data_IF_866603338222
#
_entry.id   IF_866603338222
#
_cell.length_a   1.000
_cell.length_b   1.000
_cell.length_c   1.000
_cell.angle_alpha   90.00
_cell.angle_beta   90.00
_cell.angle_gamma   90.00
#
_symmetry.space_group_name_H-M   'P 1'
#
loop_
_entity.id
_entity.type
_entity.pdbx_description
1 polymer ?
#
# COMPACT_ATOMS: atom_id res chain seq x y z
N UNK A 1 -25.62 -19.99 -15.22
CA UNK A 1 -24.78 -20.12 -14.36
C UNK A 1 -24.50 -19.18 -13.03
N UNK A 2 -24.54 -19.75 -12.24
CA UNK A 2 -24.48 -19.06 -11.14
C UNK A 2 -23.43 -17.76 -11.32
N UNK A 3 -22.97 -16.95 -10.78
CA UNK A 3 -22.04 -16.26 -10.54
C UNK A 3 -21.09 -16.39 -9.70
N UNK A 4 -19.64 -16.17 -10.62
CA UNK A 4 -18.71 -16.50 -9.16
C UNK A 4 -18.69 -15.16 -8.00
N UNK A 5 -18.24 -15.83 -6.70
CA UNK A 5 -18.73 -14.40 -5.81
C UNK A 5 -17.30 -13.36 -6.25
N UNK A 6 -17.37 -12.43 -5.77
CA UNK A 6 -16.61 -11.39 -5.45
C UNK A 6 -15.58 -11.88 -4.35
N UNK A 7 -13.83 -11.71 -5.06
CA UNK A 7 -12.95 -11.75 -3.62
C UNK A 7 -12.47 -10.74 -3.86
N UNK A 8 -12.49 -10.13 -2.58
CA UNK A 8 -11.74 -8.72 -2.32
C UNK A 8 -10.12 -9.25 -1.67
N UNK A 9 -9.19 -8.67 -1.58
CA UNK A 9 -7.77 -8.81 -1.05
C UNK A 9 -8.07 -7.46 -0.27
N UNK A 10 -7.98 -7.95 1.00
CA UNK A 10 -7.52 -7.04 2.43
C UNK A 10 -6.18 -7.05 2.37
N UNK A 11 -5.12 -6.00 2.43
CA UNK A 11 -3.73 -5.87 3.13
C UNK A 11 -3.78 -4.90 3.85
N UNK A 12 -3.14 -5.22 5.54
CA UNK A 12 -3.49 -4.23 6.02
C UNK A 12 -2.03 -3.42 6.57
N UNK A 13 -1.93 -2.20 7.62
CA UNK A 13 -0.64 -1.77 7.65
C UNK A 13 0.29 -2.62 8.72
N UNK A 14 1.43 -2.07 8.93
CA UNK A 14 1.86 -3.31 9.71
C UNK A 14 3.59 -2.77 9.74
N UNK A 15 4.14 -1.94 9.07
CA UNK A 15 5.32 -1.76 8.91
C UNK A 15 6.40 -3.25 8.28
N UNK A 16 7.09 -3.13 8.94
CA UNK A 16 7.73 -4.25 8.38
C UNK A 16 7.03 -5.70 8.31
N UNK A 17 6.81 -5.97 9.63
CA UNK A 17 5.79 -7.02 9.15
C UNK A 17 4.45 -7.65 8.42
N UNK A 18 4.49 -5.93 7.19
CA UNK A 18 3.67 -6.10 6.09
C UNK A 18 4.06 -7.13 4.96
N UNK A 19 5.35 -7.49 5.08
CA UNK A 19 6.05 -8.50 4.14
C UNK A 19 5.62 -9.89 4.33
N UNK A 20 4.76 -10.16 5.60
CA UNK A 20 4.27 -11.61 5.57
C UNK A 20 2.77 -11.34 4.25
N UNK A 21 2.43 -10.43 4.10
CA UNK A 21 1.13 -10.30 2.55
C UNK A 21 1.91 -10.78 1.16
N UNK A 22 3.32 -11.54 1.26
CA UNK A 22 3.81 -11.64 0.14
C UNK A 22 3.13 -13.77 0.40
N UNK A 23 3.55 -13.96 1.51
CA UNK A 23 3.06 -15.45 1.92
C UNK A 23 1.65 -15.92 1.61
N UNK A 24 0.96 -14.79 1.90
CA UNK A 24 -0.70 -14.91 2.18
C UNK A 24 -0.92 -14.98 0.25
N UNK A 25 -0.55 -14.24 -0.78
CA UNK A 25 -0.65 -13.56 -1.75
C UNK A 25 -0.38 -15.04 -2.43
N UNK A 26 1.06 -15.49 -2.05
CA UNK A 26 1.16 -16.76 -2.51
C UNK A 26 0.59 -17.88 -2.51
N UNK A 27 0.10 -18.18 -1.18
CA UNK A 27 -0.83 -19.12 -0.81
C UNK A 27 -2.53 -18.93 -1.89
N UNK A 28 -2.94 -17.58 -2.07
CA UNK A 28 -4.20 -17.47 -2.81
C UNK A 28 -4.18 -17.83 -4.28
N UNK A 29 -2.86 -17.63 -4.87
CA UNK A 29 -2.42 -17.91 -6.32
C UNK A 29 -2.43 -19.20 -6.59
N UNK A 30 -1.64 -19.97 -5.20
CA UNK A 30 -1.03 -21.60 -5.75
C UNK A 30 -2.93 -22.25 -5.28
N UNK A 31 -3.34 -21.44 -4.36
CA UNK A 31 -4.67 -22.03 -4.29
C UNK A 31 -5.97 -21.65 -5.60
N UNK A 32 -5.60 -21.08 -6.71
CA UNK A 32 -5.96 -20.62 -7.72
C UNK A 32 -7.52 -19.21 -7.45
N UNK A 33 -7.30 -18.69 -6.33
CA UNK A 33 -8.15 -18.12 -5.86
C UNK A 33 -7.93 -16.97 -6.34
N UNK A 34 -8.87 -16.18 -7.18
CA UNK A 34 -8.72 -15.31 -8.40
C UNK A 34 -9.28 -13.87 -6.88
N UNK A 35 -8.34 -12.96 -7.44
CA UNK A 35 -8.88 -11.96 -7.08
C UNK A 35 -9.61 -10.38 -7.68
N UNK A 36 -10.43 -10.15 -7.37
CA UNK A 36 -11.07 -8.56 -8.52
C UNK A 36 -11.00 -7.53 -7.92
N UNK A 37 -10.77 -7.21 -6.89
CA UNK A 37 -9.89 -5.80 -6.47
C UNK A 37 -9.34 -5.69 -4.88
N UNK A 38 -8.37 -4.86 -4.68
CA UNK A 38 -7.65 -4.82 -3.22
C UNK A 38 -8.25 -3.61 -2.58
N UNK A 39 -8.17 -3.58 -0.95
CA UNK A 39 -7.61 -2.52 -0.50
C UNK A 39 -6.57 -2.57 0.62
N UNK A 40 -5.74 -1.48 0.51
CA UNK A 40 -4.83 -1.81 1.16
C UNK A 40 -4.28 -0.13 2.20
N UNK A 41 -3.67 -0.32 3.18
CA UNK A 41 -3.63 0.10 4.14
C UNK A 41 -1.80 0.02 4.15
N UNK A 42 -1.18 1.49 4.30
CA UNK A 42 0.61 1.39 4.14
C UNK A 42 1.00 0.78 3.65
N UNK A 43 1.76 -0.18 4.44
CA UNK A 43 2.81 -1.28 3.74
C UNK A 43 1.77 -2.04 2.91
N UNK A 44 0.51 -2.45 3.25
CA UNK A 44 -0.53 -3.31 2.88
C UNK A 44 -0.69 -2.57 1.05
N UNK A 45 -1.05 -1.57 1.10
CA UNK A 45 -0.91 -0.38 -0.02
C UNK A 45 0.06 -0.68 -0.77
N UNK A 46 1.59 -0.58 -0.19
CA UNK A 46 2.53 -0.86 -1.32
C UNK A 46 2.13 -2.40 -1.88
N UNK A 47 2.38 -3.08 -0.97
CA UNK A 47 2.64 -4.47 -1.77
C UNK A 47 1.17 -4.75 -2.30
N UNK A 48 0.43 -4.01 -2.27
CA UNK A 48 -1.10 -3.97 -3.03
C UNK A 48 -0.92 -3.97 -4.86
N UNK A 49 0.06 -2.44 -4.30
CA UNK A 49 0.32 -1.80 -5.74
C UNK A 49 1.19 -1.93 -6.62
N UNK A 50 2.35 -3.06 -5.91
CA UNK A 50 3.19 -3.79 -6.89
C UNK A 50 2.54 -5.42 -7.60
N UNK A 51 1.53 -5.51 -6.52
CA UNK A 51 0.69 -6.59 -6.86
C UNK A 51 -0.39 -6.51 -7.84
N UNK A 52 -0.99 -5.94 -7.98
CA UNK A 52 -1.91 -5.00 -9.08
C UNK A 52 -1.29 -4.50 -10.30
N UNK A 53 -0.15 -4.14 -10.37
CA UNK A 53 0.33 -4.38 -11.44
C UNK A 53 1.04 -5.26 -12.38
N UNK A 54 1.08 -6.17 -11.49
CA UNK A 54 1.78 -7.61 -12.13
C UNK A 54 3.18 -7.83 -11.66
N UNK A 55 4.00 -7.07 -10.74
CA UNK A 55 5.46 -7.34 -10.19
C UNK A 55 5.61 -8.12 -8.79
N UNK A 56 4.55 -8.74 -8.70
CA UNK A 56 4.52 -9.57 -7.53
C UNK A 56 6.17 -10.40 -7.39
N UNK A 57 5.99 -11.36 -8.32
CA UNK A 57 7.41 -11.64 -9.17
C UNK A 57 8.47 -11.66 -8.52
N UNK A 58 8.88 -10.00 -8.61
CA UNK A 58 10.12 -9.40 -8.33
C UNK A 58 10.13 -8.74 -6.98
N UNK A 59 8.95 -8.66 -6.57
CA UNK A 59 8.69 -7.99 -4.86
C UNK A 59 9.21 -9.46 -4.07
N UNK A 60 8.41 -10.39 -4.35
CA UNK A 60 8.95 -11.48 -3.38
C UNK A 60 10.22 -11.67 -3.54
N UNK A 61 10.75 -12.23 -4.74
CA UNK A 61 12.45 -12.74 -5.11
C UNK A 61 13.27 -11.22 -4.12
N UNK A 62 13.27 -10.16 -4.22
CA UNK A 62 13.57 -8.99 -3.76
C UNK A 62 13.44 -9.12 -2.15
N UNK A 63 12.09 -9.18 -1.55
CA UNK A 63 11.78 -9.65 -0.48
C UNK A 63 13.10 -10.87 0.68
N UNK A 64 12.96 -12.03 -0.19
CA UNK A 64 13.59 -13.24 0.18
C UNK A 64 15.06 -13.29 0.21
N UNK A 65 15.52 -12.41 -0.55
CA UNK A 65 17.03 -11.92 -0.81
C UNK A 65 17.34 -10.90 0.50
N UNK A 66 16.69 -9.99 1.01
CA UNK A 66 16.58 -9.28 2.21
C UNK A 66 17.45 -10.16 3.20
N UNK A 67 18.59 -9.69 3.72
CA UNK A 67 19.13 -9.77 4.77
C UNK A 67 17.86 -9.16 6.30
N UNK A 68 17.45 -10.17 7.34
CA UNK A 68 16.46 -9.65 7.98
C UNK A 68 17.16 -8.71 8.90
N UNK A 69 18.54 -7.77 8.66
CA UNK A 69 18.92 -6.82 9.11
C UNK A 69 18.54 -5.70 8.11
N UNK A 70 18.61 -5.75 6.82
CA UNK A 70 18.50 -4.84 5.61
C UNK A 70 16.87 -4.81 5.58
N UNK A 71 15.84 -6.01 5.94
CA UNK A 71 14.45 -5.81 6.14
C UNK A 71 13.99 -4.63 7.20
N UNK A 72 14.46 -4.44 8.18
CA UNK A 72 14.37 -3.41 9.05
C UNK A 72 15.13 -2.27 8.44
N UNK A 73 16.11 -1.78 8.09
CA UNK A 73 16.77 -0.87 7.43
C UNK A 73 15.68 0.05 6.70
N UNK A 74 15.49 -0.72 5.35
CA UNK A 74 14.69 0.06 4.33
C UNK A 74 13.09 0.81 4.96
N UNK A 75 13.08 0.47 6.17
CA UNK A 75 11.67 1.23 6.66
C UNK A 75 12.05 1.60 8.16
N UNK A 76 13.00 1.33 8.52
CA UNK A 76 13.82 1.77 9.82
C UNK A 76 14.61 2.81 9.51
N UNK A 77 13.31 3.92 9.95
CA UNK A 77 13.75 5.28 9.99
C UNK A 77 15.04 5.24 10.86
N UNK A 78 15.94 5.94 10.43
CA UNK A 78 16.94 7.21 11.06
C UNK A 78 16.42 8.24 11.30
N UNK A 79 15.62 8.31 12.73
CA UNK A 79 15.13 9.77 13.25
C UNK A 79 16.59 10.74 12.80
N UNK A 80 16.30 11.42 11.57
CA UNK A 80 16.68 12.96 11.23
C UNK A 80 17.06 13.82 12.32
N UNK A 81 18.11 14.10 12.61
CA UNK A 81 18.51 15.35 13.46
C UNK A 81 17.96 16.51 12.91
N UNK A 82 17.25 16.73 11.86
CA UNK A 82 17.01 17.85 11.09
C UNK A 82 15.10 18.06 10.57
N UNK A 83 14.51 17.03 11.31
CA UNK A 83 13.11 17.31 11.06
C UNK A 83 12.47 15.79 10.36
N UNK A 84 11.24 16.16 9.65
CA UNK A 84 10.39 15.10 9.37
C UNK A 84 10.92 14.70 7.93
N UNK A 85 11.11 13.17 7.44
CA UNK A 85 11.37 13.02 6.10
C UNK A 85 10.60 13.20 5.04
N UNK A 86 11.11 13.80 3.86
CA UNK A 86 10.34 13.40 2.75
C UNK A 86 9.83 12.38 2.47
N UNK A 87 11.25 10.94 2.35
CA UNK A 87 11.05 10.20 1.79
C UNK A 87 10.32 9.44 0.24
N UNK A 88 9.95 10.57 -0.59
CA UNK A 88 9.16 10.65 -1.94
C UNK A 88 10.28 9.33 -2.65
N UNK A 89 11.79 10.08 -2.98
CA UNK A 89 12.67 9.64 -3.40
C UNK A 89 13.07 7.78 -3.36
N UNK A 90 13.04 8.44 -1.91
CA UNK A 90 13.19 6.18 -2.16
C UNK A 90 12.10 5.50 -1.95
N UNK A 91 11.02 5.66 -1.81
CA UNK A 91 9.42 4.94 -1.85
C UNK A 91 9.50 5.38 -4.21
N UNK A 92 9.42 6.56 -4.41
CA UNK A 92 9.96 5.80 -5.86
C UNK A 92 10.89 4.73 -6.54
N UNK A 93 11.91 5.15 -5.94
CA UNK A 93 13.12 3.80 -6.24
C UNK A 93 12.66 2.38 -5.79
N UNK A 94 11.87 2.48 -4.52
CA UNK A 94 12.03 0.91 -4.23
C UNK A 94 10.54 0.44 -5.14
N UNK A 95 9.46 1.38 -5.71
CA UNK A 95 8.38 1.09 -6.53
C UNK A 95 9.07 0.83 -7.51
N UNK A 96 9.86 1.62 -7.83
CA UNK A 96 10.06 1.62 -10.22
C UNK A 96 10.88 0.09 -10.07
N UNK A 97 11.36 -0.61 -8.98
CA UNK A 97 12.22 -1.46 -9.06
C UNK A 97 10.82 -2.57 -9.46
N UNK A 98 10.14 -2.59 -9.10
CA UNK A 98 9.31 -3.75 -9.21
C UNK A 98 7.72 -3.67 -10.16
N UNK A 99 7.30 -2.37 -10.50
CA UNK A 99 6.50 -2.01 -10.89
C UNK A 99 6.55 -0.15 -11.67
N UNK A 100 5.81 -0.47 -12.63
CA UNK A 100 5.92 0.77 -13.98
C UNK A 100 4.20 1.72 -14.10
N UNK A 101 3.68 1.51 -13.25
CA UNK A 101 2.07 1.66 -13.25
C UNK A 101 2.18 3.13 -12.58
N UNK A 102 1.94 4.23 -13.44
CA UNK A 102 2.06 5.42 -12.60
C UNK A 102 0.77 5.98 -11.86
N UNK A 103 -0.22 5.72 -12.91
CA UNK A 103 -1.67 5.77 -12.16
C UNK A 103 -2.53 4.33 -11.63
N UNK A 104 -3.76 4.75 -10.89
CA UNK A 104 -4.65 3.47 -11.04
C UNK A 104 -5.00 3.11 -11.86
N UNK A 105 -5.20 3.71 -13.21
CA UNK A 105 -5.74 3.30 -14.26
C UNK A 105 -4.69 2.69 -14.85
N UNK A 106 -3.67 2.29 -15.21
CA UNK A 106 -2.84 1.24 -15.20
C UNK A 106 -2.57 0.20 -14.40
N UNK A 107 -3.34 -0.02 -13.41
CA UNK A 107 -3.27 -1.15 -12.83
C UNK A 107 -4.40 -2.60 -13.21
N UNK A 108 -3.50 -3.54 -13.22
CA UNK A 108 -4.44 -5.22 -13.69
C UNK A 108 -5.31 -5.21 -12.74
N UNK A 109 -5.14 -5.21 -11.40
CA UNK A 109 -6.54 -5.05 -10.47
C UNK A 109 -6.77 -3.77 -9.69
N UNK A 110 -8.30 -3.83 -10.08
CA UNK A 110 -8.87 -2.21 -9.26
C UNK A 110 -7.62 -2.48 -7.89
N UNK A 111 -7.16 -1.12 -7.17
CA UNK A 111 -7.00 -0.71 -5.80
C UNK A 111 -7.50 0.30 -5.26
N UNK A 112 -7.34 0.07 -3.60
CA UNK A 112 -8.28 1.40 -3.04
C UNK A 112 -7.04 1.46 -1.76
N UNK A 113 -6.61 2.40 -1.43
CA UNK A 113 -5.48 3.02 -0.56
C UNK A 113 -6.44 3.62 0.41
N UNK A 114 -6.02 3.19 1.47
CA UNK A 114 -6.18 4.39 2.76
C UNK A 114 -5.54 5.65 3.00
N UNK A 115 -6.04 6.42 3.49
CA UNK A 115 -5.35 7.58 4.43
C UNK A 115 -6.06 8.16 5.00
N UNK A 116 -5.17 9.02 5.62
CA UNK A 116 -6.30 10.04 7.33
C UNK A 116 -6.29 11.50 6.84
N UNK A 117 -6.96 12.30 6.54
CA UNK A 117 -7.10 13.69 6.72
C UNK A 117 -6.39 14.10 8.23
N UNK A 118 -5.95 15.16 7.74
CA UNK A 118 -4.68 15.58 9.13
C UNK A 118 -5.58 16.50 9.89
N UNK A 119 -6.39 17.30 9.10
CA UNK A 119 -7.01 18.26 9.56
C UNK A 119 -8.31 17.57 10.44
N UNK A 120 -8.88 16.75 9.95
CA UNK A 120 -10.34 15.84 10.29
C UNK A 120 -10.20 14.82 11.29
N UNK A 121 -9.08 13.99 10.76
CA UNK A 121 -9.10 12.69 11.50
C UNK A 121 -10.11 11.71 10.95
N UNK A 122 -10.21 12.16 9.83
CA UNK A 122 -11.14 11.50 8.55
C UNK A 122 -10.69 10.10 8.05
N UNK A 123 -11.51 9.30 7.77
CA UNK A 123 -10.64 8.47 6.78
C UNK A 123 -10.65 8.89 5.31
N UNK A 124 -9.67 8.71 4.48
CA UNK A 124 -9.76 8.81 3.08
C UNK A 124 -9.66 8.16 1.94
N UNK A 125 -10.15 7.86 1.24
CA UNK A 125 -10.11 6.75 0.07
C UNK A 125 -9.49 7.01 -0.92
N UNK A 126 -8.31 6.67 -1.33
CA UNK A 126 -7.47 7.29 -2.53
C UNK A 126 -7.81 5.55 -3.77
N UNK A 127 -8.07 6.34 -4.95
CA UNK A 127 -8.89 4.91 -5.52
C UNK A 127 -8.02 6.01 -7.43
N UNK A 128 -7.72 6.73 -7.46
CA UNK A 128 -7.38 7.19 -9.19
C UNK A 128 -6.90 8.70 -8.46
N UNK A 129 -5.81 8.81 -9.71
CA UNK A 129 -4.55 9.51 -9.96
C UNK A 129 -3.14 8.70 -9.64
N UNK A 130 -2.23 9.74 -9.30
CA UNK A 130 -0.42 9.30 -8.93
C UNK A 130 -0.73 8.33 -8.06
N UNK A 131 -0.28 6.62 -8.43
CA UNK A 131 0.16 5.88 -7.31
C UNK A 131 0.98 6.30 -6.63
N UNK A 132 2.10 6.89 -7.01
CA UNK A 132 3.18 6.97 -5.92
C UNK A 132 2.89 8.34 -4.94
N UNK A 133 1.95 9.32 -5.62
CA UNK A 133 1.49 9.92 -4.06
C UNK A 133 0.25 9.46 -3.33
N UNK A 134 -0.23 8.64 -3.91
CA UNK A 134 -1.06 7.65 -3.28
C UNK A 134 -0.50 7.06 -2.09
N UNK A 135 0.67 6.17 -2.78
CA UNK A 135 1.72 5.41 -1.68
C UNK A 135 2.07 6.62 -0.64
N UNK A 136 2.86 7.81 -1.01
CA UNK A 136 3.65 8.51 0.25
C UNK A 136 2.33 9.08 1.16
N UNK A 137 0.99 9.14 0.83
CA UNK A 137 -0.01 9.79 1.40
C UNK A 137 -0.55 8.43 2.71
N UNK A 138 -0.87 7.13 1.99
CA UNK A 138 -0.88 6.13 2.93
C UNK A 138 0.13 5.79 3.90
N UNK A 139 1.18 6.08 3.33
CA UNK A 139 2.68 5.45 4.33
C UNK A 139 3.16 6.62 5.02
N UNK A 140 2.53 8.00 5.55
CA UNK A 140 3.09 8.99 5.95
C UNK A 140 3.07 9.01 7.70
N UNK A 141 3.73 8.24 8.09
CA UNK A 141 3.44 8.07 9.47
C UNK A 141 4.13 9.26 10.51
N UNK A 142 2.82 9.96 11.28
CA UNK A 142 2.94 11.12 11.70
C UNK A 142 4.80 10.90 12.52
N UNK A 143 4.92 11.80 12.81
CA UNK A 143 6.02 12.24 13.16
C UNK A 143 7.62 11.43 12.95
N UNK A 144 7.44 11.26 11.46
CA UNK A 144 8.36 10.41 11.03
C UNK A 144 9.01 10.84 9.75
N UNK A 145 7.87 11.04 8.89
CA UNK A 145 7.37 11.56 7.32
C UNK A 145 6.14 12.67 7.39
N UNK A 146 7.10 13.71 6.36
CA UNK A 146 5.85 15.22 6.26
C UNK A 146 4.68 14.32 5.40
N UNK A 147 3.14 15.18 6.24
CA UNK A 147 2.33 14.79 5.37
C UNK A 147 1.86 15.31 3.61
N UNK A 148 1.35 14.59 3.12
CA UNK A 148 1.56 15.17 1.56
C UNK A 148 0.28 15.22 1.54
N UNK A 149 0.40 16.37 0.81
CA UNK A 149 -1.19 17.56 -0.17
C UNK A 149 -1.55 16.17 -1.18
N UNK A 150 -2.63 16.00 -0.92
CA UNK A 150 -3.08 15.55 -2.63
C UNK A 150 -4.66 16.49 -2.10
N UNK A 151 -4.99 17.02 -4.04
CA UNK A 151 -5.30 18.17 -3.97
C UNK A 151 -5.41 18.76 -3.10
N UNK A 152 -6.63 18.91 -2.04
CA UNK A 152 -7.02 20.21 -1.09
C UNK A 152 -6.59 19.62 0.36
N UNK A 153 -6.17 18.23 0.32
CA UNK A 153 -6.17 17.79 1.74
C UNK A 153 -4.92 17.26 2.00
N UNK A 154 -4.34 17.50 3.29
CA UNK A 154 -3.37 17.35 4.12
C UNK A 154 -3.28 15.99 4.36
N UNK A 155 -2.66 14.61 3.79
CA UNK A 155 -2.58 13.11 3.94
C UNK A 155 -1.65 12.81 5.65
N UNK A 156 -1.66 11.94 5.86
CA UNK A 156 -0.92 10.84 6.73
C UNK A 156 -1.66 9.59 6.56
N UNK A 157 -0.75 8.48 7.49
CA UNK A 157 -0.73 7.61 7.30
C UNK A 157 -2.07 6.88 7.60
N UNK A 158 -2.84 5.54 6.67
CA UNK A 158 -4.19 5.38 6.94
C UNK A 158 -4.79 4.59 8.50
N UNK A 159 -3.15 3.80 8.58
CA UNK A 159 -3.32 3.12 9.92
C UNK A 159 -3.92 3.67 11.18
N UNK A 160 -3.93 5.27 11.21
CA UNK A 160 -4.61 5.71 12.43
C UNK A 160 -6.11 5.81 12.55
N UNK A 161 -6.66 5.26 11.15
CA UNK A 161 -8.12 5.33 11.39
C UNK A 161 -8.77 3.76 10.62
N UNK A 162 -7.94 3.17 9.99
CA UNK A 162 -8.78 2.03 9.68
C UNK A 162 -7.13 1.23 9.27
N UNK A 163 -6.77 0.07 9.34
CA UNK A 163 -5.32 -0.44 9.52
C UNK A 163 -5.57 -1.31 8.95
N UNK A 164 -6.69 -2.03 8.71
CA UNK A 164 -7.33 -3.17 8.20
C UNK A 164 -8.43 -2.72 7.26
N UNK A 165 -8.51 -2.33 5.97
CA UNK A 165 -10.16 -1.35 5.65
C UNK A 165 -10.79 -2.45 4.90
N UNK A 166 -11.22 -3.18 5.43
CA UNK A 166 -12.48 -4.56 4.94
C UNK A 166 -13.90 -3.57 4.89
N UNK A 167 -14.25 -2.23 5.31
CA UNK A 167 -15.26 -1.48 5.13
C UNK A 167 -14.78 -1.04 4.12
N UNK A 168 -13.93 -0.79 3.10
CA UNK A 168 -13.36 -0.20 1.91
C UNK A 168 -13.79 -1.26 0.67
N UNK A 169 -13.23 -2.37 1.36
CA UNK A 169 -13.72 -3.54 0.63
C UNK A 169 -14.94 -3.77 0.14
N UNK A 170 -15.79 -4.12 1.34
CA UNK A 170 -17.20 -3.96 1.24
C UNK A 170 -17.84 -3.09 0.75
N UNK A 171 -17.16 -1.78 0.76
CA UNK A 171 -18.27 -1.01 0.05
C UNK A 171 -18.41 -0.38 -1.58
N UNK A 172 -17.69 -1.56 -2.01
CA UNK A 172 -17.97 -1.96 -3.54
C UNK A 172 -18.57 -2.78 -4.33
N UNK A 173 -18.86 -4.11 -3.06
CA UNK A 173 -20.00 -5.35 -3.75
C UNK A 173 -21.56 -4.48 -3.42
N UNK A 174 -21.59 -3.01 -3.31
CA UNK A 174 -22.99 -2.12 -3.06
C UNK A 174 -23.30 -1.64 -4.23
#
# INVERSE_FOLDING_TARGET
MPSRKTVALVLGSGSSRGWAHIGVIEALEEEKIPIDYIAGCSIGSYVAAIYASGGFKSLKEFVLRMDGKKVFSYFDVVFPRSGLLNGTKRLKELYSMHADAADFSDLKIPLMMVATDLATGKKVVLKSGSILNALRATMSIPGLFAPVKVKDLWLVDGGLVDPVPVGVARALEA
#
